data_IF_087747133471
#
_entry.id   IF_087747133471
#
_cell.length_a   1.000
_cell.length_b   1.000
_cell.length_c   1.000
_cell.angle_alpha   90.00
_cell.angle_beta   90.00
_cell.angle_gamma   90.00
#
_symmetry.space_group_name_H-M   'P 1'
#
loop_
_entity.id
_entity.type
_entity.pdbx_description
1 polymer ?
#
# COMPACT_ATOMS: atom_id res chain seq x y z
N UNK A 1 15.28 0.34 10.98
CA UNK A 1 16.55 1.81 12.04
C UNK A 1 17.27 1.02 13.05
N UNK A 2 17.15 0.18 13.65
CA UNK A 2 17.54 -0.46 14.53
C UNK A 2 18.69 -1.61 14.39
N UNK A 3 18.40 -1.87 12.90
CA UNK A 3 19.33 -3.00 12.98
C UNK A 3 20.31 -2.32 11.98
N UNK A 4 19.86 -1.35 10.97
CA UNK A 4 20.64 -0.71 9.75
C UNK A 4 21.73 -0.01 10.62
N UNK A 5 21.03 1.24 10.85
CA UNK A 5 21.57 2.29 11.65
C UNK A 5 23.16 2.06 12.38
N UNK A 6 23.04 0.84 13.53
CA UNK A 6 23.98 0.94 13.90
C UNK A 6 25.29 0.31 12.56
N UNK A 7 25.16 -0.51 11.80
CA UNK A 7 26.19 -1.21 10.63
C UNK A 7 26.41 -0.24 10.09
N UNK A 8 26.00 1.57 9.55
CA UNK A 8 26.42 2.13 8.55
C UNK A 8 27.12 3.29 9.32
N UNK A 9 26.68 3.34 11.02
CA UNK A 9 27.47 3.83 11.51
C UNK A 9 28.61 3.50 11.72
N UNK A 10 29.00 1.92 12.58
CA UNK A 10 30.24 1.63 12.04
C UNK A 10 31.47 1.61 11.31
N UNK A 11 30.38 2.16 10.19
CA UNK A 11 30.97 1.58 8.45
C UNK A 11 31.81 3.28 8.39
N UNK A 12 31.19 4.40 8.97
CA UNK A 12 31.64 5.80 9.36
C UNK A 12 30.65 6.50 8.02
N UNK A 13 29.43 6.02 7.50
CA UNK A 13 28.75 6.17 6.49
C UNK A 13 27.35 7.14 7.03
N UNK A 14 27.12 7.03 8.05
CA UNK A 14 26.18 7.87 8.88
C UNK A 14 26.93 8.16 10.02
N UNK A 15 26.66 9.36 10.69
CA UNK A 15 27.08 10.08 11.76
C UNK A 15 25.78 9.80 12.67
N UNK A 16 24.63 10.41 11.97
CA UNK A 16 23.32 10.87 12.81
C UNK A 16 22.27 10.72 12.29
N UNK A 17 20.98 10.06 12.45
CA UNK A 17 20.33 10.01 11.88
C UNK A 17 18.58 10.66 13.04
N UNK A 18 18.10 11.77 12.25
CA UNK A 18 17.06 12.61 12.56
C UNK A 18 15.69 11.98 12.33
N UNK A 19 14.53 11.45 13.02
CA UNK A 19 13.64 11.02 12.89
C UNK A 19 12.74 12.11 13.16
N UNK A 20 11.06 12.38 12.20
CA UNK A 20 10.53 13.28 12.56
C UNK A 20 9.10 12.58 11.56
N UNK A 21 7.90 12.48 12.26
CA UNK A 21 6.62 12.03 11.85
C UNK A 21 5.66 12.72 11.33
N UNK A 22 4.84 12.61 10.27
CA UNK A 22 4.00 14.04 9.95
C UNK A 22 2.48 13.17 9.86
N UNK A 23 2.66 11.73 10.04
CA UNK A 23 1.13 11.33 10.05
C UNK A 23 0.16 11.33 8.48
N UNK A 24 1.11 11.52 7.35
CA UNK A 24 0.49 11.77 6.33
C UNK A 24 -0.10 13.67 6.07
N UNK A 25 -0.13 14.02 7.16
CA UNK A 25 -0.22 15.72 7.02
C UNK A 25 0.89 16.28 5.98
N UNK A 26 0.65 16.70 5.01
CA UNK A 26 1.50 17.42 3.75
C UNK A 26 2.11 18.42 4.84
N UNK A 27 1.41 19.68 5.70
CA UNK A 27 2.09 21.09 6.45
C UNK A 27 2.87 20.45 6.62
N UNK A 28 2.59 19.42 7.98
CA UNK A 28 3.55 19.29 8.90
C UNK A 28 4.86 18.70 8.57
N UNK A 29 4.90 17.91 7.14
CA UNK A 29 5.97 17.34 6.28
C UNK A 29 6.41 18.56 5.81
N UNK A 30 6.15 19.13 5.07
CA UNK A 30 6.61 19.96 4.51
C UNK A 30 7.48 21.52 5.62
N UNK A 31 6.76 21.33 6.79
CA UNK A 31 7.24 22.40 7.67
C UNK A 31 8.55 21.36 8.76
N UNK A 32 8.31 20.11 8.71
CA UNK A 32 9.77 19.60 8.94
C UNK A 32 10.96 19.41 8.16
N UNK A 33 10.79 19.37 6.69
CA UNK A 33 11.58 19.31 6.08
C UNK A 33 12.42 20.43 5.97
N UNK A 34 11.88 21.47 6.07
CA UNK A 34 12.12 23.27 5.77
C UNK A 34 13.07 23.26 7.01
N UNK A 35 12.41 23.00 8.30
CA UNK A 35 13.48 23.31 9.39
C UNK A 35 14.57 22.29 9.61
N UNK A 36 14.59 21.27 8.86
CA UNK A 36 16.27 20.33 8.67
C UNK A 36 17.20 21.37 7.49
N UNK A 37 16.34 21.65 6.42
CA UNK A 37 16.85 22.14 5.69
C UNK A 37 17.77 23.65 6.07
N UNK A 38 16.91 24.18 6.77
CA UNK A 38 17.32 25.60 7.17
C UNK A 38 18.17 25.28 8.16
N UNK A 39 18.68 24.08 9.20
CA UNK A 39 18.90 23.60 10.25
C UNK A 39 20.21 23.90 9.80
N UNK A 40 20.85 23.55 8.96
CA UNK A 40 21.88 23.00 8.15
C UNK A 40 22.78 22.22 8.38
N UNK A 41 22.38 21.34 9.34
CA UNK A 41 22.78 19.95 10.18
C UNK A 41 22.65 18.60 9.36
N UNK A 42 21.76 18.89 8.31
CA UNK A 42 21.77 17.28 7.16
C UNK A 42 22.11 17.15 6.06
N UNK A 43 23.07 16.47 5.48
CA UNK A 43 23.57 15.70 4.36
C UNK A 43 22.48 15.72 3.61
N UNK A 44 21.17 14.98 3.66
CA UNK A 44 20.35 14.29 2.73
C UNK A 44 19.01 14.05 3.41
N UNK A 45 17.90 14.19 2.72
CA UNK A 45 16.32 13.96 3.75
C UNK A 45 15.74 12.98 2.93
N UNK A 46 15.66 11.79 3.72
CA UNK A 46 14.66 10.42 3.47
C UNK A 46 13.60 10.62 3.62
N UNK A 47 12.60 10.55 2.81
CA UNK A 47 11.10 10.87 3.04
C UNK A 47 10.43 9.89 2.57
N UNK A 48 9.48 9.27 3.41
CA UNK A 48 8.00 8.44 2.73
C UNK A 48 6.97 9.80 2.34
N UNK A 49 6.86 9.90 1.43
CA UNK A 49 6.00 11.49 1.10
C UNK A 49 4.46 11.33 0.99
N UNK A 50 3.76 12.40 1.45
CA UNK A 50 2.73 12.45 2.29
C UNK A 50 1.71 12.32 1.04
N UNK A 51 2.03 13.45 -0.43
CA UNK A 51 1.49 13.28 -1.30
C UNK A 51 2.49 13.89 -2.68
N UNK A 52 1.66 13.05 -3.73
CA UNK A 52 2.59 13.11 -5.26
C UNK A 52 3.22 14.48 -5.30
N UNK A 53 2.54 15.56 -4.94
CA UNK A 53 3.29 17.41 -5.52
C UNK A 53 3.18 18.40 -4.73
N UNK A 54 2.60 17.93 -3.32
CA UNK A 54 2.81 18.70 -1.97
C UNK A 54 3.80 19.12 -1.77
N UNK A 55 5.11 18.18 -1.58
CA UNK A 55 6.41 18.29 -1.11
C UNK A 55 7.37 19.48 -2.26
N UNK A 56 6.79 18.93 -3.74
CA UNK A 56 7.81 19.55 -4.79
C UNK A 56 8.41 20.60 -4.91
N UNK A 57 8.17 21.93 -4.01
CA UNK A 57 8.58 22.79 -3.75
C UNK A 57 9.40 23.00 -2.80
N UNK A 58 9.60 22.45 -1.35
CA UNK A 58 10.25 21.98 -0.81
C UNK A 58 11.34 21.26 -1.22
N UNK A 59 11.27 20.27 -1.61
CA UNK A 59 12.27 19.49 -2.21
C UNK A 59 13.23 20.06 -2.89
N UNK A 60 12.85 20.84 -4.21
CA UNK A 60 13.11 21.91 -5.11
C UNK A 60 14.46 23.38 -4.10
N UNK A 61 13.79 23.45 -2.86
CA UNK A 61 14.52 24.25 -2.13
C UNK A 61 15.52 23.38 -1.62
N UNK A 62 15.64 22.33 -1.03
CA UNK A 62 16.34 21.57 -0.49
C UNK A 62 17.45 21.36 -1.29
N UNK A 63 16.99 20.72 -2.85
CA UNK A 63 18.17 20.61 -3.64
C UNK A 63 19.31 22.02 -3.78
N UNK A 64 18.07 23.32 -4.20
CA UNK A 64 19.11 24.27 -3.93
C UNK A 64 20.28 24.55 -2.44
N UNK A 65 20.10 24.31 -1.72
CA UNK A 65 20.94 24.38 -0.63
C UNK A 65 21.86 23.27 -0.68
N UNK A 66 21.84 22.49 -2.01
CA UNK A 66 22.90 21.16 -1.99
C UNK A 66 22.27 19.65 -1.02
N UNK A 67 20.98 19.68 -0.59
CA UNK A 67 20.69 18.90 0.71
C UNK A 67 19.78 17.80 -0.56
N UNK A 68 20.08 16.75 -0.72
CA UNK A 68 19.29 16.03 -2.14
C UNK A 68 18.20 14.96 -1.34
N UNK A 69 17.24 14.64 -1.81
CA UNK A 69 15.66 14.34 -1.48
C UNK A 69 15.74 12.67 -2.06
N UNK A 70 15.61 11.77 -1.28
CA UNK A 70 14.75 10.44 -1.69
C UNK A 70 13.56 10.33 -1.11
N UNK A 71 13.02 9.40 -2.27
CA UNK A 71 11.31 9.30 -1.70
C UNK A 71 11.49 7.61 -1.87
N UNK A 72 11.23 7.16 -0.49
CA UNK A 72 10.80 5.56 -0.68
C UNK A 72 9.51 5.56 -0.30
N UNK A 73 8.65 4.47 -0.63
CA UNK A 73 7.44 3.46 -1.01
C UNK A 73 6.43 5.11 -1.23
N UNK A 74 6.27 5.94 -0.88
CA UNK A 74 5.07 7.22 -2.00
C UNK A 74 6.54 7.56 -3.37
N UNK A 75 5.86 7.98 -4.32
CA UNK A 75 6.90 8.91 -4.53
C UNK A 75 6.38 10.42 -5.01
N UNK A 76 7.35 11.28 -4.90
CA UNK A 76 6.92 12.67 -6.07
C UNK A 76 7.02 12.75 -7.65
N UNK A 77 6.64 13.99 -7.50
CA UNK A 77 6.66 14.05 -9.06
C UNK A 77 7.70 15.26 -9.27
N UNK A 78 8.41 15.35 -7.94
CA UNK A 78 9.74 16.84 -8.07
C UNK A 78 10.55 16.04 -9.18
N UNK A 79 11.46 16.85 -9.89
CA UNK A 79 12.83 16.28 -11.11
C UNK A 79 13.69 16.67 -9.61
N UNK A 80 13.78 16.73 -8.75
CA UNK A 80 14.80 17.07 -7.51
C UNK A 80 14.87 16.24 -6.93
N UNK A 81 13.91 15.21 -6.88
CA UNK A 81 14.13 14.16 -6.30
C UNK A 81 14.73 12.75 -6.68
N UNK A 82 15.11 11.83 -5.87
CA UNK A 82 15.28 10.44 -6.13
C UNK A 82 14.55 9.48 -5.68
N UNK A 83 13.28 8.75 -6.26
CA UNK A 83 12.40 8.31 -6.18
C UNK A 83 12.54 6.48 -6.10
N UNK A 84 12.81 5.94 -5.09
CA UNK A 84 12.93 4.24 -5.08
C UNK A 84 11.63 3.95 -4.31
N UNK A 85 10.85 2.96 -5.39
CA UNK A 85 9.51 2.67 -4.85
C UNK A 85 9.40 1.36 -5.72
N UNK A 86 8.42 0.16 -5.49
CA UNK A 86 8.16 -0.66 -6.22
C UNK A 86 7.18 -0.10 -7.53
N UNK A 87 6.64 -0.85 -8.30
CA UNK A 87 5.82 -0.28 -9.23
C UNK A 87 4.57 -0.69 -9.00
N UNK A 88 3.99 -0.08 -7.57
CA UNK A 88 2.42 -0.06 -7.69
C UNK A 88 1.23 -0.44 -8.89
N UNK A 89 1.53 0.41 -9.54
CA UNK A 89 0.57 0.35 -10.44
C UNK A 89 0.74 -1.88 -11.40
N UNK A 90 1.92 -2.12 -11.15
CA UNK A 90 2.40 -3.35 -12.32
C UNK A 90 2.07 -4.41 -10.98
N UNK A 91 1.83 -4.19 -9.26
CA UNK A 91 1.52 -5.06 -8.62
C UNK A 91 -0.17 -5.12 -8.64
N UNK A 92 -0.65 -3.81 -8.77
CA UNK A 92 -2.03 -4.10 -8.76
C UNK A 92 -2.61 -4.68 -9.78
N UNK A 93 -2.13 -4.24 -11.32
CA UNK A 93 -2.19 -5.29 -12.64
C UNK A 93 -2.52 -6.73 -12.15
N UNK A 94 -1.47 -7.37 -11.61
CA UNK A 94 -0.94 -8.63 -11.68
C UNK A 94 -2.21 -9.43 -10.56
N UNK A 95 -2.40 -8.55 -9.57
CA UNK A 95 -3.76 -8.65 -8.28
C UNK A 95 -4.96 -8.91 -9.18
N UNK A 96 -5.17 -8.23 -10.02
CA UNK A 96 -6.24 -7.90 -10.63
C UNK A 96 -6.13 -9.09 -11.86
N UNK A 97 -5.48 -9.57 -12.77
CA UNK A 97 -5.56 -10.37 -13.45
C UNK A 97 -5.39 -11.53 -12.98
N UNK A 98 -4.60 -11.69 -11.81
CA UNK A 98 -4.67 -13.10 -11.33
C UNK A 98 -5.95 -13.45 -10.36
N UNK A 99 -6.95 -12.09 -9.79
CA UNK A 99 -8.19 -12.79 -9.41
C UNK A 99 -9.16 -13.02 -10.65
N UNK A 100 -8.91 -12.00 -11.58
CA UNK A 100 -9.63 -12.87 -13.14
C UNK A 100 -9.80 -13.71 -13.49
N UNK A 101 -8.71 -14.13 -13.42
CA UNK A 101 -8.57 -15.82 -13.76
C UNK A 101 -9.25 -16.68 -13.02
N UNK A 102 -8.23 -16.53 -11.23
CA UNK A 102 -8.91 -17.32 -10.53
C UNK A 102 -10.40 -17.54 -10.35
N UNK A 103 -11.67 -16.70 -10.64
CA UNK A 103 -12.84 -17.01 -11.08
C UNK A 103 -13.27 -16.97 -11.84
N UNK A 104 -12.23 -17.43 -12.72
CA UNK A 104 -12.54 -17.99 -14.22
C UNK A 104 -13.36 -16.98 -15.36
N UNK A 105 -12.54 -16.05 -15.06
CA UNK A 105 -13.13 -14.53 -16.16
C UNK A 105 -14.36 -14.01 -15.95
N UNK A 106 -15.39 -14.53 -15.08
CA UNK A 106 -16.46 -14.14 -14.95
C UNK A 106 -17.10 -13.97 -13.34
N UNK A 107 -17.81 -13.39 -13.12
CA UNK A 107 -18.31 -12.89 -12.05
C UNK A 107 -17.89 -11.52 -11.24
N UNK A 108 -18.12 -11.37 -9.92
CA UNK A 108 -18.26 -10.27 -9.01
C UNK A 108 -17.41 -10.02 -8.22
N UNK A 109 -16.44 -8.53 -8.17
CA UNK A 109 -15.23 -9.14 -7.37
C UNK A 109 -15.82 -7.35 -6.32
N UNK A 110 -14.88 -7.39 -5.63
CA UNK A 110 -15.30 -6.07 -4.13
C UNK A 110 -13.29 -5.67 -4.59
N UNK A 111 -13.13 -4.67 -4.80
CA UNK A 111 -11.17 -3.93 -4.45
C UNK A 111 -11.68 -3.28 -3.36
N UNK A 112 -10.78 -3.70 -2.48
CA UNK A 112 -10.36 -2.98 -0.81
C UNK A 112 -9.24 -2.33 -1.23
N UNK A 113 -9.44 -1.09 -1.07
CA UNK A 113 -8.03 -0.31 -1.40
C UNK A 113 -7.51 0.54 0.18
N UNK A 114 -6.18 0.80 0.04
CA UNK A 114 -5.58 1.45 0.94
C UNK A 114 -5.86 2.15 1.50
N UNK A 115 -5.41 3.14 1.83
CA UNK A 115 -5.76 4.97 2.11
C UNK A 115 -6.06 5.84 0.83
N UNK A 116 -7.11 6.14 0.62
CA UNK A 116 -7.70 6.77 -0.68
C UNK A 116 -6.58 8.39 -0.60
N UNK A 117 -6.12 8.45 -1.90
CA UNK A 117 -5.23 9.97 -1.96
C UNK A 117 -3.89 9.36 -1.74
N UNK A 118 -3.08 8.53 -1.05
CA UNK A 118 -1.83 8.34 -1.12
C UNK A 118 -1.26 7.56 -2.45
N UNK A 119 -0.12 7.96 -3.01
CA UNK A 119 0.23 7.81 -4.49
C UNK A 119 0.57 6.15 -4.05
N UNK A 120 0.94 5.16 -3.43
CA UNK A 120 1.51 3.96 -3.32
C UNK A 120 -0.03 3.08 -4.01
N UNK A 121 -1.63 3.68 -2.93
CA UNK A 121 -2.40 3.32 -3.07
C UNK A 121 -3.17 2.93 -4.15
N UNK A 122 -3.31 4.56 -4.73
CA UNK A 122 -3.74 4.97 -5.44
C UNK A 122 -3.38 4.49 -7.16
N UNK A 123 -2.14 4.22 -7.14
CA UNK A 123 -1.94 3.26 -7.81
C UNK A 123 -1.78 1.64 -8.15
N UNK A 124 -1.96 1.46 -6.54
CA UNK A 124 -1.73 0.05 -6.72
C UNK A 124 -3.44 -0.40 -7.32
N UNK A 125 -4.78 0.69 -6.72
CA UNK A 125 -6.13 0.52 -7.41
C UNK A 125 -6.50 0.71 -8.57
N UNK A 126 -5.29 1.45 -9.09
CA UNK A 126 -5.56 1.74 -11.00
C UNK A 126 -4.77 0.67 -11.29
N UNK A 127 -4.46 -0.19 -11.42
CA UNK A 127 -3.69 -1.24 -11.56
C UNK A 127 -4.57 -2.52 -11.51
N UNK A 128 -5.07 -2.71 -10.57
CA UNK A 128 -6.33 -3.19 -10.16
C UNK A 128 -7.38 -3.40 -10.90
N UNK A 129 -7.83 -2.05 -10.94
CA UNK A 129 -8.97 -1.86 -11.88
C UNK A 129 -8.88 -1.87 -13.30
N UNK A 130 -7.30 -1.54 -14.24
CA UNK A 130 -6.83 -1.69 -15.66
C UNK A 130 -7.25 -3.23 -16.11
N UNK A 131 -6.57 -3.62 -14.60
CA UNK A 131 -6.80 -5.25 -15.07
C UNK A 131 -8.12 -6.33 -15.39
N UNK A 132 -8.74 -5.87 -14.24
CA UNK A 132 -10.03 -6.93 -14.28
C UNK A 132 -11.02 -5.65 -15.43
N UNK A 133 -10.75 -4.38 -16.19
CA UNK A 133 -11.73 -3.78 -17.29
C UNK A 133 -11.03 -4.59 -18.51
N UNK A 134 -9.92 -5.74 -18.67
CA UNK A 134 -9.41 -6.72 -19.39
C UNK A 134 -10.59 -7.51 -19.80
N UNK A 135 -11.19 -7.60 -19.09
CA UNK A 135 -12.05 -9.11 -18.54
C UNK A 135 -14.26 -9.01 -18.83
N UNK A 136 -14.23 -8.72 -20.12
CA UNK A 136 -15.89 -8.02 -20.17
C UNK A 136 -17.10 -8.78 -19.48
N UNK A 137 -16.39 -10.13 -18.23
CA UNK A 137 -17.92 -10.35 -17.67
C UNK A 137 -17.41 -10.58 -16.13
N UNK A 138 -16.42 -9.45 -15.95
CA UNK A 138 -15.99 -9.42 -14.52
C UNK A 138 -16.24 -7.99 -14.23
N UNK A 139 -17.25 -8.27 -13.16
CA UNK A 139 -17.96 -7.00 -12.79
C UNK A 139 -17.27 -6.57 -11.52
N UNK A 140 -16.88 -5.24 -11.33
CA UNK A 140 -16.21 -4.66 -10.13
C UNK A 140 -17.81 -3.96 -9.16
N UNK A 141 -18.15 -4.73 -7.96
CA UNK A 141 -19.58 -4.62 -7.76
C UNK A 141 -19.18 -3.41 -6.62
N UNK A 142 -18.38 -2.95 -6.21
CA UNK A 142 -17.53 -2.60 -4.79
C UNK A 142 -16.16 -2.07 -4.77
N UNK A 143 -16.20 -0.90 -4.60
CA UNK A 143 -14.77 -0.09 -4.15
C UNK A 143 -14.85 0.56 -2.63
N UNK A 144 -13.75 -0.53 -1.52
CA UNK A 144 -14.10 -0.24 -0.17
C UNK A 144 -12.56 0.16 0.18
N UNK A 145 -12.60 1.63 1.30
CA UNK A 145 -11.50 1.89 2.13
C UNK A 145 -11.15 1.11 3.08
N UNK A 146 -10.03 0.54 3.14
CA UNK A 146 -9.73 0.18 4.40
C UNK A 146 -8.36 0.36 5.40
N UNK A 147 -7.97 1.69 4.64
CA UNK A 147 -7.09 2.34 5.51
C UNK A 147 -5.39 1.79 5.49
N UNK A 148 -5.16 0.52 5.55
CA UNK A 148 -4.49 -0.75 5.51
C UNK A 148 -4.63 -1.17 6.97
N UNK A 149 -6.02 -0.83 7.56
CA UNK A 149 -6.35 -1.79 8.58
C UNK A 149 -7.04 -2.83 9.04
N UNK A 150 -6.90 -3.69 9.50
CA UNK A 150 -7.94 -4.70 9.66
C UNK A 150 -9.20 -4.63 9.91
N UNK A 151 -8.91 -3.86 11.14
CA UNK A 151 -10.14 -3.49 12.06
C UNK A 151 -11.17 -2.61 11.24
N UNK A 152 -10.55 -1.83 9.91
CA UNK A 152 -11.56 -0.84 9.25
C UNK A 152 -12.17 -1.84 7.89
N UNK A 153 -11.01 -2.85 7.10
CA UNK A 153 -11.48 -3.83 6.08
C UNK A 153 -12.82 -4.76 6.67
N UNK A 154 -12.37 -5.42 7.80
CA UNK A 154 -13.67 -6.17 8.54
C UNK A 154 -15.00 -5.05 8.46
N UNK A 155 -15.13 -3.90 9.33
CA UNK A 155 -16.17 -2.85 8.88
C UNK A 155 -16.50 -2.93 7.84
N UNK A 156 -16.18 -2.15 7.07
CA UNK A 156 -16.40 -1.79 5.44
C UNK A 156 -17.03 -3.00 4.99
N UNK A 157 -16.46 -4.14 4.81
CA UNK A 157 -16.76 -5.64 4.08
C UNK A 157 -18.26 -5.60 4.70
N UNK A 158 -17.98 -6.19 5.81
CA UNK A 158 -19.20 -6.47 6.70
C UNK A 158 -20.87 -5.93 6.60
N UNK A 159 -19.97 -4.10 6.78
CA UNK A 159 -21.39 -3.52 6.39
C UNK A 159 -22.18 -3.29 4.75
N UNK A 160 -21.29 -3.85 3.88
CA UNK A 160 -21.29 -3.74 2.43
C UNK A 160 -21.95 -4.84 2.21
N UNK A 161 -21.45 -6.19 2.65
CA UNK A 161 -22.47 -7.57 2.60
C UNK A 161 -23.82 -7.02 3.57
N UNK A 162 -23.80 -6.33 4.72
CA UNK A 162 -25.38 -6.13 5.01
C UNK A 162 -26.02 -5.36 4.83
N UNK A 163 -25.92 -4.94 3.17
CA UNK A 163 -26.58 -4.09 2.58
C UNK A 163 -26.73 -4.10 1.21
N UNK A 164 -25.96 -5.12 0.51
CA UNK A 164 -25.98 -5.78 -0.50
C UNK A 164 -25.93 -7.19 -0.72
N UNK A 165 -27.34 -7.40 -1.55
CA UNK A 165 -27.57 -8.79 -2.27
C UNK A 165 -26.77 -9.60 -3.68
N UNK A 166 -25.60 -8.65 -3.70
CA UNK A 166 -25.16 -9.16 -4.53
C UNK A 166 -23.76 -10.15 -4.46
N UNK A 167 -23.97 -11.80 -5.02
CA UNK A 167 -23.20 -12.38 -5.16
C UNK A 167 -21.75 -11.55 -5.40
N UNK A 168 -20.31 -12.33 -4.47
CA UNK A 168 -19.37 -12.17 -4.56
C UNK A 168 -18.83 -12.99 -5.21
N UNK A 169 -17.86 -13.10 -5.91
CA UNK A 169 -17.18 -14.35 -6.43
C UNK A 169 -15.11 -13.95 -6.55
N UNK A 170 -14.95 -13.04 -5.81
CA UNK A 170 -13.63 -12.70 -5.25
C UNK A 170 -13.21 -11.33 -4.78
N UNK A 171 -12.51 -11.37 -3.99
CA UNK A 171 -11.67 -10.22 -3.27
C UNK A 171 -10.06 -9.58 -3.60
N UNK A 172 -10.15 -8.56 -4.16
CA UNK A 172 -8.82 -7.95 -4.54
C UNK A 172 -8.71 -6.85 -3.44
N UNK A 173 -7.79 -7.46 -2.42
CA UNK A 173 -7.16 -6.71 -0.90
C UNK A 173 -6.03 -5.63 -1.70
N UNK A 174 -5.51 -4.55 -0.64
CA UNK A 174 -4.15 -3.97 -0.79
C UNK A 174 -4.04 -4.61 0.44
N UNK A 175 -2.66 -4.78 0.99
CA UNK A 175 -1.74 -5.05 1.74
C UNK A 175 -2.46 -4.46 3.08
N UNK A 176 -2.58 -5.40 4.35
CA UNK A 176 -2.52 -4.68 5.72
C UNK A 176 -4.52 -4.97 5.82
N UNK A 177 -5.04 -5.80 5.08
CA UNK A 177 -6.16 -5.57 5.24
C UNK A 177 -7.21 -7.46 4.69
N UNK A 178 -6.20 -7.78 4.92
CA UNK A 178 -6.78 -9.86 4.52
C UNK A 178 -7.60 -10.49 5.59
N UNK A 179 -6.93 -10.04 6.98
CA UNK A 179 -7.47 -10.72 8.05
C UNK A 179 -8.56 -10.17 8.36
N UNK A 180 -8.79 -9.05 8.26
CA UNK A 180 -10.08 -8.30 8.72
C UNK A 180 -11.24 -8.45 7.67
N UNK A 181 -11.11 -8.64 5.92
CA UNK A 181 -11.51 -9.43 5.05
C UNK A 181 -12.32 -10.66 5.47
N UNK A 182 -11.17 -11.53 5.49
CA UNK A 182 -11.65 -12.79 5.88
C UNK A 182 -12.81 -12.95 6.68
N UNK A 183 -12.43 -12.52 8.52
CA UNK A 183 -13.44 -12.51 9.89
C UNK A 183 -14.73 -11.67 9.19
N UNK A 184 -14.84 -10.70 8.13
CA UNK A 184 -15.92 -10.59 7.56
C UNK A 184 -16.88 -11.32 6.57
N UNK A 185 -16.10 -12.13 6.00
CA UNK A 185 -16.51 -13.41 5.32
C UNK A 185 -16.92 -14.38 5.95
N UNK A 186 -16.11 -14.88 6.97
CA UNK A 186 -15.89 -15.77 8.08
C UNK A 186 -17.85 -15.53 8.38
N UNK A 187 -17.77 -14.41 9.16
CA UNK A 187 -18.81 -13.55 10.20
C UNK A 187 -20.47 -13.46 9.18
N UNK A 188 -20.47 -14.06 7.23
CA UNK A 188 -21.20 -13.60 6.77
C UNK A 188 -22.11 -14.53 6.54
N UNK A 189 -21.49 -15.72 6.47
CA UNK A 189 -22.26 -17.06 6.36
C UNK A 189 -22.15 -17.33 5.22
N UNK A 190 -21.38 -16.86 4.64
CA UNK A 190 -21.18 -17.60 2.97
C UNK A 190 -20.39 -18.53 2.69
N UNK A 191 -20.55 -19.40 1.96
CA UNK A 191 -20.38 -20.52 1.50
C UNK A 191 -20.31 -20.90 0.03
N UNK A 192 -19.85 -21.27 -0.82
CA UNK A 192 -18.59 -21.16 -0.13
C UNK A 192 -17.60 -19.70 0.18
N UNK A 193 -16.77 -19.48 0.57
CA UNK A 193 -16.11 -18.22 1.17
C UNK A 193 -15.30 -18.10 -0.14
N UNK A 194 -15.93 -16.80 -0.71
CA UNK A 194 -14.83 -15.96 -2.09
C UNK A 194 -13.30 -16.06 -1.34
N UNK A 195 -12.49 -16.31 -2.79
CA UNK A 195 -11.17 -15.95 -3.01
C UNK A 195 -10.83 -14.66 -2.58
N UNK A 196 -9.82 -14.58 -1.65
CA UNK A 196 -8.74 -13.22 -1.88
C UNK A 196 -7.52 -13.34 -2.61
N UNK A 197 -7.39 -12.31 -3.19
CA UNK A 197 -6.33 -11.70 -3.64
C UNK A 197 -5.05 -10.40 -3.15
N UNK A 198 -4.09 -10.73 -3.01
CA UNK A 198 -2.90 -9.87 -2.16
C UNK A 198 -3.26 -9.74 -1.02
N UNK A 199 -2.24 -11.11 -0.25
CA UNK A 199 -2.23 -11.51 1.13
C UNK A 199 -1.01 -11.48 1.67
N UNK A 200 -0.47 -11.58 2.56
CA UNK A 200 0.89 -11.45 3.65
C UNK A 200 0.36 -11.14 5.25
N UNK A 201 -1.18 -10.68 4.91
CA UNK A 201 -1.21 -10.83 6.67
C UNK A 201 -1.33 -12.09 7.63
N UNK A 202 -0.39 -12.40 8.56
CA UNK A 202 -0.16 -13.38 9.65
C UNK A 202 -1.92 -14.25 9.34
N UNK A 203 -2.79 -13.53 10.05
CA UNK A 203 -3.69 -14.00 10.47
C UNK A 203 -4.71 -14.81 8.88
N UNK A 204 -4.53 -14.00 7.88
CA UNK A 204 -5.57 -14.69 6.59
C UNK A 204 -4.19 -15.73 5.88
N UNK A 205 -3.00 -15.52 6.11
CA UNK A 205 -2.21 -17.34 5.95
C UNK A 205 -2.07 -17.88 6.83
N UNK A 206 -2.38 -17.97 8.09
CA UNK A 206 -2.63 -19.16 8.95
C UNK A 206 -4.18 -19.57 8.92
N UNK A 207 -4.61 -18.76 8.70
CA UNK A 207 -6.15 -19.27 7.84
C UNK A 207 -6.09 -20.12 6.64
N UNK A 208 -5.39 -20.00 5.47
CA UNK A 208 -5.30 -20.80 4.25
C UNK A 208 -4.85 -22.13 4.46
N UNK A 209 -3.20 -22.39 5.56
CA UNK A 209 -2.58 -23.05 5.71
C UNK A 209 -3.63 -24.21 6.62
N UNK A 210 -4.32 -23.77 7.29
CA UNK A 210 -5.47 -24.78 8.09
C UNK A 210 -6.78 -24.99 7.15
N UNK A 211 -7.09 -24.34 6.25
CA UNK A 211 -8.05 -24.54 5.49
C UNK A 211 -7.41 -24.76 3.43
N UNK A 212 -6.90 -26.12 3.44
CA UNK A 212 -5.94 -26.31 2.27
C UNK A 212 -7.15 -25.71 0.85
N UNK A 213 -8.23 -26.63 1.51
CA UNK A 213 -9.56 -25.93 0.01
C UNK A 213 -9.46 -24.88 -0.08
N UNK A 214 -9.42 -23.77 0.96
CA UNK A 214 -9.71 -22.24 0.37
C UNK A 214 -8.67 -21.46 -0.42
N UNK A 215 -8.56 -20.40 -1.01
CA UNK A 215 -7.87 -19.87 -2.03
C UNK A 215 -7.69 -18.85 -1.60
N UNK A 216 -6.39 -18.37 -1.15
CA UNK A 216 -5.52 -17.06 -0.91
C UNK A 216 -4.34 -17.22 -1.41
N UNK A 217 -3.75 -15.85 -2.04
CA UNK A 217 -2.56 -15.58 -2.67
C UNK A 217 -2.26 -14.53 -2.57
N UNK A 218 -0.63 -14.43 -1.87
CA UNK A 218 0.44 -13.58 -1.16
C UNK A 218 1.32 -13.18 -2.81
N UNK A 219 0.89 -12.70 -3.03
CA UNK A 219 1.35 -12.27 -4.76
C UNK A 219 2.95 -11.68 -4.10
N UNK A 220 3.01 -10.73 -2.84
CA UNK A 220 4.17 -10.08 -2.49
C UNK A 220 4.45 -9.62 -1.21
N UNK A 221 6.13 -10.08 -1.15
CA UNK A 221 6.36 -9.97 0.18
C UNK A 221 7.53 -8.20 -0.22
N UNK A 222 6.71 -7.16 0.86
CA UNK A 222 7.39 -5.83 0.77
C UNK A 222 8.94 -6.62 1.43
N UNK A 223 10.09 -6.30 0.95
CA UNK A 223 11.24 -6.15 2.27
C UNK A 223 11.26 -4.59 2.23
N UNK A 224 10.81 -3.74 3.57
CA UNK A 224 11.02 -2.63 3.27
C UNK A 224 12.63 -2.01 4.09
N UNK A 225 13.32 -2.93 3.95
CA UNK A 225 14.52 -2.99 4.48
C UNK A 225 15.70 -2.53 3.01
N UNK A 226 15.05 -3.32 2.06
CA UNK A 226 15.80 -3.11 0.85
C UNK A 226 15.63 -1.90 0.06
N UNK A 227 14.79 -1.20 0.17
CA UNK A 227 14.61 0.29 -0.50
C UNK A 227 15.33 1.51 0.30
N UNK A 228 16.01 0.76 1.60
CA UNK A 228 16.85 1.53 2.31
C UNK A 228 18.18 1.20 2.29
N UNK A 229 18.82 0.14 2.09
CA UNK A 229 20.33 -0.34 1.59
C UNK A 229 20.26 0.18 0.35
#
# INVERSE_FOLDING_TARGET
MEVVYPKWKALGMVDEIVITQSNLDDSLQIQQMRQMIDGGKVDAIIICCSNITALNTTIKYGWEKGIPTLSFTGFTTSPYSINTSVNYRLVGYYVGAWMAELIGEKGNVIVMEGIPGYSASDQQNKGVLAALSEYPNVNVVGQLAHNWTSQVAQKELSQWLSTNTKKIDGIAVQSSGETGTLQALLQSGLDPIPPIALGGELGALCYWRQNPGYIDEAIYAWPPGDEVE
#
